data_IF_321172713064
#
_entry.id   IF_321172713064
#
_cell.length_a   1.000
_cell.length_b   1.000
_cell.length_c   1.000
_cell.angle_alpha   90.00
_cell.angle_beta   90.00
_cell.angle_gamma   90.00
#
_symmetry.space_group_name_H-M   'P 1'
#
loop_
_entity.id
_entity.type
_entity.pdbx_description
1 polymer ?
#
# COMPACT_ATOMS: atom_id res chain seq x y z
N UNK A 1 -1.44 8.94 -1.33
CA UNK A 1 -1.16 10.47 -1.76
C UNK A 1 -2.07 11.53 -1.00
N UNK A 2 -3.43 11.10 -0.49
CA UNK A 2 -4.29 11.74 -0.12
C UNK A 2 -3.77 12.55 1.44
N UNK A 3 -3.99 11.33 2.09
CA UNK A 3 -3.59 11.50 3.36
C UNK A 3 -2.34 12.44 4.25
N UNK A 4 -1.79 11.98 2.97
CA UNK A 4 -0.15 12.77 3.13
C UNK A 4 -0.25 14.27 2.57
N UNK A 5 -0.61 14.51 1.39
CA UNK A 5 -0.31 15.71 0.72
C UNK A 5 -1.24 16.40 0.86
N UNK A 6 -2.80 16.13 0.63
CA UNK A 6 -3.65 17.44 0.90
C UNK A 6 -4.28 17.34 2.60
N UNK A 7 -3.82 16.46 3.44
CA UNK A 7 -4.50 17.10 5.15
C UNK A 7 -3.19 17.04 5.82
N UNK A 8 -1.82 16.73 5.02
CA UNK A 8 -0.46 17.35 6.05
C UNK A 8 -0.09 16.15 7.24
N UNK A 9 -1.51 14.91 7.66
CA UNK A 9 -1.15 14.55 9.25
C UNK A 9 -0.23 13.37 9.49
N UNK A 10 0.78 13.16 7.98
CA UNK A 10 1.85 12.19 8.09
C UNK A 10 2.63 12.40 7.01
N UNK A 11 3.90 12.07 8.15
CA UNK A 11 5.25 11.97 6.68
C UNK A 11 5.21 11.13 6.08
N UNK A 12 4.75 10.05 6.28
CA UNK A 12 5.10 9.23 5.28
C UNK A 12 3.18 8.53 5.66
N UNK A 13 2.60 7.44 4.20
CA UNK A 13 1.45 7.08 4.42
C UNK A 13 1.79 6.12 3.18
N UNK A 14 1.71 4.49 3.50
CA UNK A 14 1.95 3.83 2.54
C UNK A 14 0.49 1.72 3.42
N UNK A 15 0.53 1.78 1.98
CA UNK A 15 -0.21 0.38 1.88
C UNK A 15 0.89 -0.46 1.66
N UNK A 16 0.34 -1.81 1.78
CA UNK A 16 1.11 -3.29 1.50
C UNK A 16 0.14 -4.01 1.80
N UNK A 17 -0.02 -4.72 0.55
CA UNK A 17 -0.58 -6.20 0.27
C UNK A 17 0.21 -7.68 0.99
N UNK A 18 -0.39 -8.31 1.93
CA UNK A 18 0.37 -9.37 2.58
C UNK A 18 -0.11 -10.64 2.06
N UNK A 19 0.22 -11.24 1.12
CA UNK A 19 -0.30 -12.05 0.26
C UNK A 19 -0.18 -13.66 1.26
N UNK A 20 0.61 -13.63 2.24
CA UNK A 20 0.75 -14.44 3.43
C UNK A 20 -0.40 -14.58 3.89
N UNK A 21 -0.62 -13.59 5.11
CA UNK A 21 -1.33 -13.20 6.09
C UNK A 21 -3.09 -13.33 5.68
N UNK A 22 -3.12 -12.75 3.85
CA UNK A 22 -4.30 -12.11 3.36
C UNK A 22 -4.87 -10.92 4.09
N UNK A 23 -3.89 -10.25 4.47
CA UNK A 23 -4.01 -8.60 5.10
C UNK A 23 -3.13 -7.77 4.30
N UNK A 24 -3.72 -6.24 4.88
CA UNK A 24 -3.19 -5.38 3.93
C UNK A 24 -2.88 -4.56 5.00
N UNK A 25 -1.39 -4.14 4.83
CA UNK A 25 -0.98 -3.13 6.29
C UNK A 25 -0.77 -2.12 5.85
N UNK A 26 -1.39 -0.98 6.50
CA UNK A 26 -1.10 0.48 6.49
C UNK A 26 -0.20 1.16 7.43
N UNK A 27 0.63 1.99 6.99
CA UNK A 27 2.05 2.25 7.83
C UNK A 27 1.72 4.14 7.78
N UNK A 28 2.04 4.35 8.72
CA UNK A 28 2.13 6.17 8.62
C UNK A 28 3.00 6.37 9.87
N UNK A 29 3.74 7.54 9.36
CA UNK A 29 4.71 8.41 10.35
C UNK A 29 3.82 9.60 10.73
N UNK A 30 3.48 9.69 11.71
CA UNK A 30 2.48 10.98 12.04
C UNK A 30 3.52 11.40 13.59
N UNK A 31 2.79 12.85 13.50
CA UNK A 31 3.03 13.06 15.22
C UNK A 31 1.68 12.94 16.12
N UNK A 32 2.12 12.54 17.33
CA UNK A 32 1.45 11.73 18.36
C UNK A 32 0.25 12.77 18.20
N UNK A 33 -0.05 13.45 18.53
CA UNK A 33 -1.64 14.27 18.55
C UNK A 33 -2.14 14.24 17.67
N UNK A 34 -2.01 13.70 15.78
CA UNK A 34 -2.58 13.83 14.92
C UNK A 34 -2.97 12.11 14.82
N UNK A 35 -2.76 11.20 15.44
CA UNK A 35 -2.99 9.71 15.72
C UNK A 35 -4.38 9.44 15.28
N UNK A 36 -5.44 9.96 16.26
CA UNK A 36 -7.27 9.53 15.78
C UNK A 36 -7.05 10.40 14.12
N UNK A 37 -6.85 11.76 13.88
CA UNK A 37 -6.87 12.34 12.61
C UNK A 37 -6.62 11.29 11.59
N UNK A 38 -5.37 11.06 11.69
CA UNK A 38 -4.86 10.23 10.59
C UNK A 38 -5.30 8.51 10.20
N UNK A 39 -5.94 7.97 11.71
CA UNK A 39 -6.67 6.69 11.75
C UNK A 39 -7.62 7.19 10.72
N UNK A 40 -8.61 7.93 11.48
CA UNK A 40 -9.80 8.70 10.64
C UNK A 40 -10.01 8.73 8.89
N UNK A 41 -8.64 9.67 8.94
CA UNK A 41 -8.53 9.58 7.50
C UNK A 41 -7.69 8.29 6.78
N UNK A 42 -7.18 7.54 7.13
CA UNK A 42 -7.44 6.55 6.54
C UNK A 42 -8.50 5.30 6.28
N UNK A 43 -9.33 5.36 7.21
CA UNK A 43 -10.42 4.52 7.07
C UNK A 43 -11.45 5.62 6.32
N UNK A 44 -11.39 6.58 5.96
CA UNK A 44 -12.17 7.12 4.99
C UNK A 44 -12.02 6.78 3.50
N UNK A 45 -10.65 7.17 3.59
CA UNK A 45 -10.02 6.61 2.06
C UNK A 45 -10.13 4.82 1.63
N UNK A 46 -10.67 4.22 2.85
CA UNK A 46 -10.58 3.01 2.37
C UNK A 46 -12.56 2.87 2.01
N UNK A 47 -13.20 4.11 2.89
CA UNK A 47 -14.54 3.61 2.64
C UNK A 47 -14.80 4.42 1.45
N UNK A 48 -14.03 5.60 0.91
CA UNK A 48 -14.24 5.98 -0.40
C UNK A 48 -13.95 4.87 -1.71
N UNK A 49 -12.72 3.81 -1.45
CA UNK A 49 -12.32 2.81 -1.94
C UNK A 49 -13.97 2.16 -2.40
N UNK A 50 -14.51 1.58 -1.28
CA UNK A 50 -15.16 0.83 -1.37
C UNK A 50 -16.92 1.39 -2.28
N UNK A 51 -17.08 2.68 -1.86
CA UNK A 51 -18.14 3.16 -2.75
C UNK A 51 -17.96 3.58 -3.80
N UNK A 52 -16.44 3.45 -4.53
CA UNK A 52 -16.12 3.53 -6.06
C UNK A 52 -15.70 4.73 -6.28
N UNK A 53 -15.62 5.94 -5.06
CA UNK A 53 -15.01 6.86 -5.07
C UNK A 53 -13.32 7.65 -5.32
N UNK A 54 -13.60 7.29 -6.55
CA UNK A 54 -12.32 7.22 -7.06
C UNK A 54 -11.72 7.72 -8.91
N UNK A 55 -11.58 8.55 -9.38
CA UNK A 55 -11.52 9.07 -10.69
C UNK A 55 -10.61 7.92 -11.49
N UNK A 56 -10.97 7.60 -12.44
CA UNK A 56 -10.31 7.34 -14.03
C UNK A 56 -8.85 7.74 -14.12
N UNK A 57 -8.44 8.77 -13.54
CA UNK A 57 -6.70 9.26 -13.71
C UNK A 57 -5.71 8.41 -12.43
N UNK A 58 -6.84 8.20 -11.23
CA UNK A 58 -6.16 7.77 -10.26
C UNK A 58 -5.84 6.43 -10.63
N UNK A 59 -6.99 5.77 -10.96
CA UNK A 59 -6.77 4.35 -11.46
C UNK A 59 -5.93 4.29 -12.45
N UNK A 60 -5.79 5.03 -13.32
CA UNK A 60 -4.78 5.12 -14.18
C UNK A 60 -3.19 5.23 -13.94
N UNK A 61 -2.68 6.38 -13.13
CA UNK A 61 -2.14 6.56 -12.41
C UNK A 61 -1.03 5.35 -11.45
N UNK A 62 -1.95 4.70 -10.97
CA UNK A 62 -1.89 3.81 -9.96
C UNK A 62 -1.45 2.31 -10.95
N UNK A 63 -2.25 2.26 -11.97
CA UNK A 63 -1.65 1.22 -12.83
C UNK A 63 -0.16 1.48 -13.71
N UNK A 64 -0.33 2.85 -14.05
CA UNK A 64 1.41 3.15 -14.76
C UNK A 64 2.53 2.83 -13.83
N UNK A 65 1.97 3.58 -12.12
CA UNK A 65 3.18 2.93 -11.19
C UNK A 65 3.46 1.53 -10.87
N UNK A 66 2.63 0.61 -10.91
CA UNK A 66 2.66 -0.79 -10.64
C UNK A 66 3.58 -1.42 -11.74
N UNK A 67 3.19 -0.69 -13.11
CA UNK A 67 3.38 -1.54 -14.05
C UNK A 67 5.19 -1.34 -14.54
N UNK A 68 5.37 0.09 -13.85
CA UNK A 68 6.45 0.35 -14.30
C UNK A 68 7.64 0.07 -13.30
N UNK A 69 6.95 -0.11 -12.19
CA UNK A 69 8.12 -1.18 -10.59
C UNK A 69 8.06 -3.01 -11.46
N UNK A 70 7.00 -3.42 -12.05
CA UNK A 70 7.63 -5.00 -12.65
C UNK A 70 8.49 -4.43 -14.03
N UNK A 71 8.85 -3.09 -14.70
CA UNK A 71 9.72 -3.15 -15.91
C UNK A 71 11.10 -3.05 -15.04
N UNK A 72 10.99 -2.15 -13.59
CA UNK A 72 12.29 -2.49 -13.03
C UNK A 72 12.90 -3.50 -12.22
N UNK A 73 12.15 -4.43 -12.13
CA UNK A 73 12.67 -6.25 -11.81
C UNK A 73 13.45 -6.36 -12.68
N UNK A 74 13.24 -6.29 -13.96
CA UNK A 74 14.36 -6.52 -15.41
C UNK A 74 15.95 -6.22 -15.03
N UNK A 75 16.27 -4.65 -14.52
CA UNK A 75 17.65 -4.24 -14.18
C UNK A 75 17.87 -4.76 -12.70
N UNK A 76 17.31 -5.88 -12.05
CA UNK A 76 17.89 -6.57 -10.90
C UNK A 76 18.10 -7.68 -11.02
N UNK A 77 19.18 -8.70 -10.97
CA UNK A 77 19.11 -10.13 -11.09
C UNK A 77 18.16 -10.30 -9.54
N UNK A 78 18.52 -9.88 -8.34
CA UNK A 78 18.55 -9.82 -7.03
C UNK A 78 16.88 -10.19 -7.23
N UNK A 79 16.23 -8.58 -7.36
CA UNK A 79 14.95 -8.29 -7.29
C UNK A 79 14.08 -9.30 -8.23
N UNK A 80 14.47 -9.87 -9.13
CA UNK A 80 13.89 -11.33 -10.31
C UNK A 80 14.04 -12.66 -9.51
N UNK A 81 14.94 -12.75 -8.94
CA UNK A 81 15.07 -14.08 -7.85
C UNK A 81 14.31 -13.65 -7.04
N UNK A 82 14.21 -12.54 -6.09
CA UNK A 82 12.94 -12.68 -4.98
C UNK A 82 11.75 -12.56 -5.55
N UNK A 83 11.21 -12.39 -6.88
CA UNK A 83 10.21 -12.22 -7.21
C UNK A 83 9.88 -13.69 -7.69
N UNK A 84 10.70 -14.40 -8.46
CA UNK A 84 9.91 -15.86 -8.36
C UNK A 84 9.91 -16.64 -7.55
N UNK A 85 11.09 -16.54 -6.33
CA UNK A 85 10.67 -17.05 -5.01
C UNK A 85 9.52 -16.77 -4.30
N UNK A 86 9.02 -15.49 -4.37
CA UNK A 86 7.88 -15.51 -3.26
C UNK A 86 6.38 -15.93 -4.35
N UNK A 87 6.78 -16.04 -5.79
CA UNK A 87 5.38 -16.69 -6.63
C UNK A 87 5.55 -18.19 -6.85
N UNK A 88 7.12 -18.80 -6.22
CA UNK A 88 6.75 -20.49 -6.40
C UNK A 88 6.08 -20.79 -5.21
N UNK A 89 5.93 -20.22 -3.87
CA UNK A 89 5.86 -20.21 -2.76
C UNK A 89 3.95 -20.24 -2.19
N UNK A 90 3.62 -19.34 -3.43
CA UNK A 90 2.38 -19.09 -3.74
C UNK A 90 1.27 -20.47 -5.19
N UNK A 91 2.52 -21.17 -5.66
CA UNK A 91 2.37 -21.81 -6.46
C UNK A 91 2.20 -21.41 -7.53
N UNK A 92 2.52 -20.33 -7.91
CA UNK A 92 2.33 -19.36 -9.36
C UNK A 92 3.84 -19.11 -9.92
N UNK A 93 4.34 -19.53 -11.31
CA UNK A 93 5.22 -19.07 -11.72
C UNK A 93 5.26 -18.20 -13.16
N UNK A 94 4.05 -17.01 -12.74
CA UNK A 94 3.76 -16.11 -13.73
C UNK A 94 5.23 -14.87 -14.02
N UNK A 95 5.32 -14.74 -15.38
CA UNK A 95 6.31 -13.57 -14.94
C UNK A 95 5.62 -12.34 -14.90
N UNK A 96 6.77 -11.15 -14.39
CA UNK A 96 6.11 -9.90 -14.75
C UNK A 96 5.76 -9.00 -15.27
N UNK A 97 5.97 -9.38 -16.28
CA UNK A 97 5.06 -8.63 -17.92
C UNK A 97 3.83 -9.82 -17.75
N UNK A 98 3.62 -10.47 -17.16
CA UNK A 98 2.08 -11.22 -17.40
C UNK A 98 1.04 -10.34 -16.32
N UNK A 99 1.95 -10.40 -15.23
CA UNK A 99 1.09 -9.74 -14.23
C UNK A 99 0.88 -8.28 -14.77
N UNK A 100 1.78 -7.63 -15.10
CA UNK A 100 2.14 -6.19 -15.70
C UNK A 100 0.30 -5.94 -16.48
N UNK A 101 0.10 -7.41 -17.47
CA UNK A 101 -0.98 -6.88 -18.58
C UNK A 101 -1.52 -7.37 -17.71
N UNK A 102 -2.23 -8.01 -16.48
CA UNK A 102 -3.14 -8.19 -15.83
C UNK A 102 -3.74 -6.92 -15.04
N UNK A 103 -2.66 -6.36 -14.63
CA UNK A 103 -2.98 -5.12 -13.92
C UNK A 103 -3.89 -4.17 -14.66
N UNK A 104 -3.03 -4.22 -15.60
CA UNK A 104 -3.89 -2.88 -16.82
C UNK A 104 -4.98 -3.27 -17.15
N UNK A 105 -5.37 -4.34 -17.06
CA UNK A 105 -6.87 -5.07 -17.61
C UNK A 105 -7.82 -4.69 -16.01
N UNK A 106 -7.42 -4.77 -15.12
CA UNK A 106 -7.96 -4.83 -13.73
C UNK A 106 -9.35 -3.37 -14.05
N UNK A 107 -10.27 -3.23 -13.75
CA UNK A 107 -11.50 -2.65 -13.60
C UNK A 107 -12.01 -1.99 -12.66
N UNK A 108 -12.32 -0.73 -12.80
CA UNK A 108 -13.05 0.08 -11.29
C UNK A 108 -14.25 -0.79 -10.35
N UNK A 109 -14.67 -2.02 -10.96
CA UNK A 109 -15.65 -2.64 -10.37
C UNK A 109 -15.00 -3.71 -9.67
N UNK A 110 -13.23 -4.50 -9.95
CA UNK A 110 -13.20 -5.19 -9.43
C UNK A 110 -11.82 -4.34 -8.06
N UNK A 111 -11.68 -3.01 -8.53
CA UNK A 111 -11.37 -2.46 -7.36
C UNK A 111 -12.04 -2.44 -6.38
N UNK A 112 -13.22 -2.19 -6.13
CA UNK A 112 -14.64 -1.57 -5.60
C UNK A 112 -14.72 -2.91 -5.12
N UNK A 113 -15.20 -3.81 -5.09
CA UNK A 113 -15.24 -5.51 -5.25
C UNK A 113 -13.97 -5.39 -4.30
N UNK A 114 -12.64 -5.74 -4.54
CA UNK A 114 -11.36 -5.98 -3.92
C UNK A 114 -12.12 -5.03 -2.14
N UNK A 115 -12.02 -4.35 -2.24
CA UNK A 115 -12.18 -3.11 -0.87
C UNK A 115 -12.37 -2.84 -0.33
N UNK A 116 -14.37 -3.79 -0.84
CA UNK A 116 -15.34 -4.42 -0.12
C UNK A 116 -14.92 -6.02 0.42
N UNK A 117 -14.24 -6.44 0.43
CA UNK A 117 -13.47 -7.57 1.07
C UNK A 117 -12.26 -7.27 2.15
N UNK A 118 -12.07 -5.95 2.51
CA UNK A 118 -11.63 -5.75 3.40
C UNK A 118 -11.92 -4.77 4.52
N UNK A 119 -11.51 -5.61 5.83
CA UNK A 119 -12.12 -4.81 6.92
C UNK A 119 -10.84 -4.52 8.09
N UNK A 120 -11.44 -3.55 9.24
CA UNK A 120 -10.29 -3.00 10.11
C UNK A 120 -10.35 -4.30 10.72
N UNK A 121 -9.06 -4.74 10.79
CA UNK A 121 -9.03 -5.82 12.41
C UNK A 121 -8.31 -5.17 13.56
N UNK A 122 -7.12 -4.74 13.39
CA UNK A 122 -6.46 -3.93 14.62
C UNK A 122 -5.50 -2.39 14.24
N UNK A 123 -5.51 -1.53 15.17
CA UNK A 123 -4.94 -0.46 15.26
C UNK A 123 -3.64 -0.66 16.08
N UNK A 124 -2.24 0.01 15.90
CA UNK A 124 -1.44 -0.21 16.50
C UNK A 124 -0.84 0.83 16.58
N UNK A 125 -0.22 1.49 17.62
CA UNK A 125 0.42 2.64 17.74
C UNK A 125 1.52 2.65 18.52
N UNK A 126 3.10 2.86 17.52
CA UNK A 126 3.73 2.89 18.44
C UNK A 126 4.49 4.51 18.90
N UNK A 127 4.50 4.82 20.30
CA UNK A 127 4.78 6.31 20.71
C UNK A 127 6.26 6.27 21.59
N UNK A 128 7.10 6.72 20.98
CA UNK A 128 8.47 7.30 21.44
C UNK A 128 8.17 7.52 23.05
N UNK A 129 9.17 7.22 23.37
CA UNK A 129 9.50 7.94 25.17
C UNK A 129 9.91 9.31 25.72
N UNK A 130 9.92 9.90 25.20
CA UNK A 130 10.55 11.25 24.96
C UNK A 130 12.22 10.98 26.13
N UNK A 131 12.64 9.72 25.84
CA UNK A 131 14.16 9.92 26.44
C UNK A 131 14.44 10.49 25.49
N UNK A 132 15.55 11.50 25.78
CA UNK A 132 16.20 12.47 25.09
C UNK A 132 17.27 10.76 25.11
N UNK A 133 18.00 10.44 23.73
CA UNK A 133 19.53 9.78 23.82
C UNK A 133 20.50 10.90 24.31
N UNK A 134 20.67 10.58 26.07
CA UNK A 134 22.01 11.45 26.35
C UNK A 134 23.06 11.41 25.44
N UNK A 135 23.56 12.62 24.34
CA UNK A 135 24.85 11.78 23.79
C UNK A 135 25.91 11.54 24.73
N UNK A 136 26.06 10.52 24.81
CA UNK A 136 27.65 10.35 25.44
C UNK A 136 28.67 10.68 24.80
N UNK A 137 29.16 12.41 25.34
CA UNK A 137 30.32 12.56 24.33
C UNK A 137 31.69 12.03 25.14
#
# INVERSE_FOLDING_TARGET
>A
VHVREEMSLCYYCRSLPDMFMSAMFVSAGIETENRDKACDAILAQLDAMKNGEFSEEDISDAKRSLANSYRELDDSAAAKCLWYLSRIIFGSLEEPETVSEKIMNVTAAQITEAANSVSLDSVYFIKGTGLALEENN
#
